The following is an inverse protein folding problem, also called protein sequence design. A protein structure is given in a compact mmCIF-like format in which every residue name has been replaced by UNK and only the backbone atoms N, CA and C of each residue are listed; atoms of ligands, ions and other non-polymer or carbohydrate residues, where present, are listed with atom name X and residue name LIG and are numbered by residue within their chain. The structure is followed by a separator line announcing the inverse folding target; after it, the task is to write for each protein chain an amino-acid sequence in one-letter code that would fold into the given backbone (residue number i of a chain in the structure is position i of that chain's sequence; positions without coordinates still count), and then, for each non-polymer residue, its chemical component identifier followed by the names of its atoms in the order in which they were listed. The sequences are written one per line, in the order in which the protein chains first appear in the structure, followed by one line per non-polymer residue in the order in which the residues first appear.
data_IF_352538952012
#
_entry.id   IF_352538952012
#
_cell.length_a   1.000
_cell.length_b   1.000
_cell.length_c   1.000
_cell.angle_alpha   90.00
_cell.angle_beta   90.00
_cell.angle_gamma   90.00
#
_symmetry.space_group_name_H-M   'P 1'
#
loop_
_entity.id
_entity.type
_entity.pdbx_description
1 polymer ?
#
# COMPACT_ATOMS: atom_id res chain seq x y z
N UNK A 1 15.43 -6.72 15.56
CA UNK A 1 14.61 -5.23 15.08
C UNK A 1 15.71 -3.91 15.39
N UNK A 2 16.62 -3.45 14.02
CA UNK A 2 17.13 -2.35 13.94
C UNK A 2 16.08 -1.41 13.62
N UNK A 3 16.65 0.22 14.25
CA UNK A 3 15.84 1.40 13.81
C UNK A 3 14.77 1.77 14.91
N UNK A 4 14.52 0.87 16.06
CA UNK A 4 13.82 1.44 17.12
C UNK A 4 14.36 2.67 18.11
N UNK A 5 14.06 3.16 18.30
CA UNK A 5 14.78 4.34 19.55
C UNK A 5 14.45 4.02 21.04
N UNK A 6 15.79 2.59 21.34
CA UNK A 6 15.92 1.99 22.37
C UNK A 6 17.17 2.33 23.12
N UNK A 7 17.27 1.81 24.23
CA UNK A 7 18.60 2.07 24.77
C UNK A 7 19.55 1.30 24.19
N UNK A 8 20.73 2.15 23.64
CA UNK A 8 21.89 1.33 22.25
C UNK A 8 21.35 0.78 21.43
N UNK A 9 20.11 1.17 20.79
CA UNK A 9 19.83 0.99 19.52
C UNK A 9 19.08 -0.20 19.64
N UNK A 10 18.57 -0.93 21.21
CA UNK A 10 18.00 -2.20 21.50
C UNK A 10 16.44 -1.79 22.25
N UNK A 11 15.28 -2.66 21.46
CA UNK A 11 14.20 -2.61 22.74
C UNK A 11 14.42 -3.45 23.67
N UNK A 12 13.56 -2.58 24.96
CA UNK A 12 13.64 -3.86 25.84
C UNK A 12 12.77 -5.32 25.63
N UNK A 13 13.38 -6.32 26.27
CA UNK A 13 12.46 -7.65 26.46
C UNK A 13 11.03 -6.84 25.95
N UNK A 14 10.60 -6.40 27.36
CA UNK A 14 9.33 -6.14 27.95
C UNK A 14 8.10 -5.15 26.22
N UNK A 15 9.17 -4.22 25.77
CA UNK A 15 8.56 -3.47 25.01
C UNK A 15 8.92 -4.21 23.36
N UNK A 16 9.57 -5.49 23.32
CA UNK A 16 9.80 -6.44 22.66
C UNK A 16 8.47 -7.16 22.28
N UNK A 17 8.22 -7.78 23.33
CA UNK A 17 6.69 -8.43 23.92
C UNK A 17 5.52 -7.90 23.75
N UNK A 18 5.87 -6.54 24.12
CA UNK A 18 4.49 -5.51 23.70
C UNK A 18 4.32 -5.39 22.27
N UNK A 19 5.22 -5.30 21.77
CA UNK A 19 5.46 -4.88 20.29
C UNK A 19 4.41 -6.17 19.57
N UNK A 20 5.47 -7.53 19.96
CA UNK A 20 5.16 -9.41 19.47
C UNK A 20 3.04 -8.90 19.93
N UNK A 21 2.69 -8.54 20.51
CA UNK A 21 1.40 -8.74 21.36
C UNK A 21 0.45 -8.25 20.16
N UNK A 22 0.99 -6.66 19.37
CA UNK A 22 0.33 -5.88 18.23
C UNK A 22 0.20 -6.89 17.50
N UNK A 23 0.85 -7.88 17.11
CA UNK A 23 0.81 -8.37 16.04
C UNK A 23 1.43 -7.61 14.69
N UNK A 24 1.58 -6.36 14.86
CA UNK A 24 2.87 -5.10 13.81
C UNK A 24 3.79 -5.95 13.50
N UNK A 25 3.88 -6.95 14.35
CA UNK A 25 5.57 -7.26 13.88
C UNK A 25 6.04 -7.99 13.50
N UNK A 26 6.68 -7.84 11.99
CA UNK A 26 7.16 -9.14 11.54
C UNK A 26 7.42 -10.25 11.71
N UNK A 27 6.88 -11.22 11.59
CA UNK A 27 7.26 -12.86 12.50
C UNK A 27 8.87 -12.89 12.02
N UNK A 28 9.67 -13.80 12.37
CA UNK A 28 10.73 -13.54 12.60
C UNK A 28 11.25 -14.20 11.26
N UNK A 29 10.39 -15.36 10.88
CA UNK A 29 10.53 -16.02 9.29
C UNK A 29 10.11 -15.25 8.09
N UNK A 30 9.43 -13.54 8.58
CA UNK A 30 8.45 -12.87 7.35
C UNK A 30 9.07 -11.24 7.67
N UNK A 31 9.76 -11.16 7.10
CA UNK A 31 9.96 -9.49 7.12
C UNK A 31 9.36 -8.37 6.03
N UNK A 32 8.09 -9.25 5.83
CA UNK A 32 6.53 -9.54 5.05
C UNK A 32 5.76 -8.54 5.23
N UNK A 33 5.61 -7.21 5.97
CA UNK A 33 4.63 -5.99 5.69
C UNK A 33 4.34 -5.92 4.18
N UNK A 34 3.52 -6.21 3.92
CA UNK A 34 3.69 -6.18 2.28
C UNK A 34 3.55 -4.78 1.92
N UNK A 35 3.84 -3.72 1.45
CA UNK A 35 4.12 -2.58 1.10
C UNK A 35 2.51 -2.31 -0.08
N UNK A 36 1.01 -2.60 0.62
CA UNK A 36 0.21 -2.08 -0.35
C UNK A 36 -0.02 -0.97 0.22
N UNK A 37 0.10 0.20 -0.88
CA UNK A 37 -0.21 1.72 -1.11
C UNK A 37 -1.54 1.75 -1.41
N UNK A 38 -2.56 2.58 -0.71
CA UNK A 38 -3.94 2.71 -1.08
C UNK A 38 -4.28 3.74 -0.86
N UNK A 39 -5.35 4.89 -1.77
CA UNK A 39 -5.67 6.07 -1.89
C UNK A 39 -6.09 6.29 -0.51
N UNK A 40 -5.57 7.24 0.19
CA UNK A 40 -6.11 7.44 2.07
C UNK A 40 -7.96 7.61 1.99
N UNK A 41 -8.22 8.38 1.29
CA UNK A 41 -9.89 8.20 2.16
C UNK A 41 -10.80 7.37 0.91
N UNK A 42 -10.02 6.76 0.12
CA UNK A 42 -10.93 5.18 -0.30
C UNK A 42 -12.25 4.85 0.73
N UNK A 43 -13.01 4.34 -0.08
CA UNK A 43 -14.47 4.25 0.75
C UNK A 43 -14.61 5.32 1.96
N UNK A 44 -14.08 6.48 2.22
CA UNK A 44 -14.63 7.09 2.68
C UNK A 44 -14.73 8.66 2.16
N UNK A 45 -14.37 9.19 1.06
CA UNK A 45 -14.66 10.09 0.68
C UNK A 45 -14.32 10.54 -1.01
N UNK A 46 -15.55 10.72 -1.62
CA UNK A 46 -14.83 10.85 -2.83
C UNK A 46 -14.77 9.36 -3.84
N UNK A 47 -13.55 9.50 -4.73
CA UNK A 47 -12.82 8.15 -5.47
C UNK A 47 -14.12 7.76 -6.37
N UNK A 48 -13.49 6.88 -7.05
CA UNK A 48 -14.47 6.30 -8.39
C UNK A 48 -14.73 4.47 -7.50
N UNK A 49 -14.27 4.33 -6.82
CA UNK A 49 -14.58 3.04 -6.13
C UNK A 49 -14.45 3.21 -4.59
N UNK A 50 -14.62 1.90 -4.05
CA UNK A 50 -14.33 1.58 -2.87
C UNK A 50 -12.95 0.27 -2.71
N UNK A 51 -11.96 0.49 -2.70
CA UNK A 51 -10.66 -0.37 -2.77
C UNK A 51 -10.09 -1.10 -1.84
N UNK A 52 -11.02 -0.66 -0.62
CA UNK A 52 -10.97 -1.63 0.98
C UNK A 52 -11.37 -2.78 0.64
N UNK A 53 -12.21 -3.66 -0.14
CA UNK A 53 -12.37 -4.64 -0.63
C UNK A 53 -10.91 -5.27 -1.32
N UNK A 54 -10.69 -4.87 -2.20
CA UNK A 54 -9.68 -5.02 -3.44
C UNK A 54 -8.18 -5.73 -2.25
N UNK A 55 -8.22 -4.71 -1.72
CA UNK A 55 -6.78 -4.31 -1.12
C UNK A 55 -6.76 -5.89 0.17
N UNK A 56 -7.79 -5.60 0.97
CA UNK A 56 -7.86 -6.70 1.75
C UNK A 56 -7.57 -8.29 0.86
N UNK A 57 -8.59 -8.65 -0.43
CA UNK A 57 -8.37 -9.43 -0.79
C UNK A 57 -6.70 -9.75 -1.63
N UNK A 58 -6.16 -8.85 -2.06
CA UNK A 58 -4.80 -9.00 -2.41
C UNK A 58 -4.19 -8.91 -1.18
N UNK A 59 -4.05 -8.72 -0.13
CA UNK A 59 -3.28 -8.81 1.43
C UNK A 59 -3.19 -10.42 1.50
N UNK A 60 -4.52 -10.67 1.26
CA UNK A 60 -4.78 -12.21 1.58
C UNK A 60 -4.36 -13.25 0.81
N UNK A 61 -4.19 -12.90 -0.67
CA UNK A 61 -3.84 -13.75 -1.78
C UNK A 61 -2.16 -13.75 -1.66
N UNK A 62 -1.62 -12.50 -1.23
CA UNK A 62 0.10 -12.23 -1.08
C UNK A 62 0.51 -13.16 0.54
N UNK A 63 -0.04 -12.77 1.31
CA UNK A 63 0.02 -13.94 2.26
C UNK A 63 -0.04 -15.71 2.13
N UNK A 64 -1.06 -15.85 1.22
CA UNK A 64 -1.07 -17.38 1.02
C UNK A 64 -0.36 -17.81 -0.28
N UNK A 65 0.55 -17.25 -0.74
CA UNK A 65 1.54 -17.99 -1.50
C UNK A 65 2.85 -17.47 -0.93
N UNK A 66 3.27 -18.82 -0.59
CA UNK A 66 4.62 -18.56 0.05
C UNK A 66 5.94 -18.22 -0.99
N UNK A 67 5.43 -18.56 -2.38
CA UNK A 67 6.46 -17.78 -3.20
C UNK A 67 6.78 -16.11 -3.36
N UNK A 68 5.97 -15.67 -2.99
CA UNK A 68 5.79 -13.98 -2.92
C UNK A 68 6.66 -13.98 -1.76
N UNK A 69 7.08 -14.64 -0.43
CA UNK A 69 7.64 -14.37 0.73
C UNK A 69 8.99 -13.95 0.16
N UNK A 70 9.59 -14.32 -1.29
CA UNK A 70 10.98 -14.06 -1.62
C UNK A 70 10.67 -12.36 -2.59
N UNK A 71 9.74 -11.29 -2.84
CA UNK A 71 9.64 -10.57 -2.90
C UNK A 71 10.31 -9.48 -2.05
N UNK A 72 11.27 -8.38 -2.36
CA UNK A 72 12.16 -7.57 -2.14
C UNK A 72 10.94 -6.87 -0.78
N UNK A 73 11.39 -6.31 0.61
CA UNK A 73 10.53 -5.55 0.94
C UNK A 73 10.40 -4.06 0.60
N UNK A 74 11.05 -3.81 -0.29
CA UNK A 74 10.44 -2.89 -0.93
C UNK A 74 9.41 -2.94 -2.24
N UNK A 75 9.25 -3.80 -2.68
CA UNK A 75 8.29 -4.45 -3.38
C UNK A 75 7.19 -3.77 -3.39
N UNK A 76 6.44 -2.60 -4.27
CA UNK A 76 5.29 -1.81 -3.82
C UNK A 76 3.64 -1.76 -4.49
N UNK A 77 2.76 -2.49 -3.88
CA UNK A 77 1.95 -2.60 -4.61
C UNK A 77 1.14 -0.89 -3.69
N UNK A 78 0.44 -0.30 -5.22
CA UNK A 78 -0.25 0.70 -5.56
C UNK A 78 -1.69 0.91 -6.15
N UNK A 79 -2.74 1.36 -5.17
CA UNK A 79 -4.31 0.64 -5.58
C UNK A 79 -4.71 2.36 -5.60
N UNK A 80 -4.85 3.03 -6.83
CA UNK A 80 -5.61 4.37 -6.70
C UNK A 80 -7.11 4.34 -7.10
N UNK A 81 -7.88 5.12 -6.17
CA UNK A 81 -9.03 4.82 -6.44
C UNK A 81 -9.85 5.74 -7.32
N UNK A 82 -9.58 5.92 -8.04
CA UNK A 82 -9.47 6.52 -9.74
C UNK A 82 -9.26 8.06 -9.29
N UNK A 83 -8.82 8.91 -8.18
CA UNK A 83 -8.45 10.11 -7.75
C UNK A 83 -7.70 10.77 -8.44
N UNK A 84 -6.56 9.97 -8.80
CA UNK A 84 -4.96 10.17 -9.26
C UNK A 84 -3.97 11.00 -7.79
N UNK A 85 -4.43 10.63 -7.06
CA UNK A 85 -3.17 10.83 -5.86
C UNK A 85 -2.18 10.09 -5.53
N UNK A 86 -1.90 9.05 -6.48
CA UNK A 86 -1.57 7.95 -6.26
C UNK A 86 -0.33 7.91 -7.44
N UNK A 87 -1.06 8.68 -8.70
CA UNK A 87 -0.55 8.32 -9.78
C UNK A 87 1.16 9.00 -10.05
N UNK A 88 1.26 9.67 -9.46
CA UNK A 88 2.34 10.22 -9.29
C UNK A 88 3.71 8.89 -8.54
N UNK A 89 2.87 8.39 -7.58
CA UNK A 89 3.82 7.18 -6.61
C UNK A 89 4.09 6.28 -7.97
N UNK A 90 5.59 5.97 -8.25
CA UNK A 90 6.09 4.42 -7.96
C UNK A 90 5.25 3.73 -7.83
N UNK A 91 5.19 2.58 -8.39
CA UNK A 91 4.67 1.16 -7.96
C UNK A 91 5.68 0.06 -8.64
N UNK A 92 5.69 -1.36 -8.35
CA UNK A 92 5.99 -2.59 -9.06
C UNK A 92 4.52 -2.82 -9.50
N UNK A 93 3.65 -3.02 -9.12
CA UNK A 93 2.31 -3.26 -9.58
C UNK A 93 1.20 -2.41 -8.55
N UNK A 94 -0.11 -2.46 -9.57
CA UNK A 94 -1.38 -2.09 -8.95
C UNK A 94 -1.93 -1.70 -9.61
N UNK A 95 -3.61 -0.87 -9.42
CA UNK A 95 -4.51 -0.12 -10.64
C UNK A 95 -4.71 0.90 -10.33
N UNK A 96 -5.46 1.55 -11.31
CA UNK A 96 -6.36 2.75 -11.14
C UNK A 96 -7.36 2.59 -11.24
N UNK A 97 -8.72 2.67 -10.66
CA UNK A 97 -10.21 2.34 -10.75
C UNK A 97 -10.25 3.46 -12.13
N UNK A 98 -11.05 2.92 -13.12
CA UNK A 98 -11.77 4.20 -13.83
C UNK A 98 -12.35 4.16 -13.58
N UNK A 99 -14.32 3.21 -13.21
CA UNK A 99 -15.43 3.55 -12.14
C UNK A 99 -15.19 2.93 -11.39
N UNK A 100 -16.85 2.57 -10.82
CA UNK A 100 -17.31 1.63 -9.72
C UNK A 100 -16.90 0.32 -10.31
N UNK A 101 -16.64 -0.56 -11.32
CA UNK A 101 -16.57 -1.65 -12.01
C UNK A 101 -15.17 -1.88 -12.75
N UNK A 102 -14.15 -1.41 -13.32
CA UNK A 102 -13.47 -1.41 -13.84
C UNK A 102 -12.20 -1.04 -13.65
N UNK A 103 -11.20 -1.32 -13.54
CA UNK A 103 -9.84 -1.06 -13.39
C UNK A 103 -8.82 -0.95 -14.49
N UNK A 104 -7.48 -0.12 -14.34
CA UNK A 104 -6.66 -0.36 -15.35
C UNK A 104 -5.51 -0.72 -14.91
N UNK A 105 -4.64 -1.72 -14.96
CA UNK A 105 -3.36 -2.53 -13.78
C UNK A 105 -2.48 -1.55 -14.10
N UNK A 106 -1.48 -1.73 -13.45
CA UNK A 106 -0.22 -0.80 -13.26
C UNK A 106 1.03 -1.91 -13.57
N UNK A 107 2.09 -1.59 -14.19
CA UNK A 107 2.74 -2.53 -14.55
C UNK A 107 4.38 -2.09 -14.39
N UNK A 108 5.06 -1.97 -13.57
CA UNK A 108 6.36 -0.99 -13.20
C UNK A 108 5.64 0.64 -13.78
N UNK A 109 6.17 1.14 -14.56
CA UNK A 109 6.43 2.10 -15.33
C UNK A 109 5.70 2.65 -16.12
N UNK A 110 4.43 1.16 -16.65
CA UNK A 110 3.63 1.19 -17.91
C UNK A 110 2.14 0.45 -17.54
N UNK A 111 1.41 0.39 -18.35
CA UNK A 111 0.31 -0.16 -18.23
C UNK A 111 -0.22 -1.49 -18.87
N UNK A 112 -1.28 -2.23 -17.70
CA UNK A 112 -1.35 -3.40 -18.51
C UNK A 112 -2.96 -3.60 -18.60
N UNK A 113 -3.90 -4.89 -18.48
CA UNK A 113 -4.92 -4.76 -19.07
C UNK A 113 -5.75 -3.79 -18.31
N UNK A 114 -7.45 -3.41 -18.91
CA UNK A 114 -8.00 -3.23 -18.39
C UNK A 114 -8.69 -4.54 -17.60
N UNK A 115 -9.60 -4.77 -16.06
CA UNK A 115 -10.24 -5.61 -15.77
C UNK A 115 -11.17 -5.11 -14.54
N UNK A 116 -11.79 -5.90 -14.65
CA UNK A 116 -12.84 -5.72 -13.77
C UNK A 116 -12.47 -5.74 -12.09
N UNK A 117 -12.99 -4.62 -11.21
CA UNK A 117 -12.24 -4.65 -9.79
C UNK A 117 -12.41 -6.11 -9.06
N UNK A 118 -13.80 -6.76 -9.36
CA UNK A 118 -13.76 -8.12 -8.53
C UNK A 118 -12.64 -9.24 -9.18
N UNK A 119 -11.74 -8.65 -10.21
CA UNK A 119 -10.64 -9.73 -10.64
C UNK A 119 -9.53 -8.86 -10.02
N UNK A 120 -9.46 -8.10 -9.99
CA UNK A 120 -8.38 -7.05 -9.85
C UNK A 120 -7.29 -7.85 -8.92
N UNK A 121 -7.86 -7.94 -7.41
CA UNK A 121 -6.76 -8.36 -6.75
C UNK A 121 -5.97 -9.84 -6.81
N UNK A 122 -6.94 -11.09 -7.65
CA UNK A 122 -6.20 -12.16 -8.19
C UNK A 122 -5.27 -11.56 -9.35
N UNK A 123 -5.93 -10.99 -10.07
CA UNK A 123 -4.99 -10.43 -11.52
C UNK A 123 -3.79 -10.06 -11.01
N UNK A 124 -3.37 -9.52 -9.93
CA UNK A 124 -2.25 -8.31 -9.56
C UNK A 124 -1.10 -9.78 -8.79
N UNK A 125 -1.97 -10.27 -7.97
CA UNK A 125 -1.41 -11.56 -7.13
C UNK A 125 -0.46 -12.44 -8.49
N UNK A 126 -1.08 -12.84 -9.62
CA UNK A 126 -0.81 -13.61 -10.40
C UNK A 126 0.45 -12.97 -11.22
N UNK A 127 0.59 -11.43 -11.47
CA UNK A 127 1.48 -10.52 -12.22
C UNK A 127 2.90 -10.90 -11.26
N UNK A 128 2.64 -10.47 -9.71
CA UNK A 128 3.46 -10.71 -8.35
C UNK A 128 4.16 -12.02 -8.25
N UNK A 129 2.97 -13.46 -8.63
CA UNK A 129 4.00 -14.34 -9.00
C UNK A 129 4.85 -14.71 -9.86
N UNK A 130 3.88 -13.93 -10.65
CA UNK A 130 5.35 -14.61 -12.44
C UNK A 130 6.31 -13.55 -12.24
N UNK A 131 6.39 -12.78 -11.61
CA UNK A 131 7.76 -11.65 -11.00
C UNK A 131 8.68 -12.55 -10.51
N UNK A 132 8.00 -13.03 -9.75
CA UNK A 132 9.26 -13.94 -8.97
C UNK A 132 10.01 -15.62 -9.59
N UNK A 133 8.84 -15.89 -10.61
CA UNK A 133 9.52 -17.19 -11.15
C UNK A 133 10.26 -16.13 -12.20
N UNK A 134 10.06 -15.18 -13.00
CA UNK A 134 10.67 -14.30 -13.78
C UNK A 134 12.34 -13.86 -13.45
N UNK A 135 12.24 -13.29 -12.29
CA UNK A 135 13.49 -12.28 -11.74
C UNK A 135 14.82 -13.68 -11.36
N UNK A 136 13.95 -14.47 -10.96
CA UNK A 136 14.99 -15.79 -10.58
C UNK A 136 15.64 -15.68 -9.17
N UNK A 137 16.60 -16.66 -8.93
CA UNK A 137 17.01 -16.49 -7.95
C UNK A 137 18.24 -15.86 -7.31
N UNK A 138 19.06 -15.98 -6.69
CA UNK A 138 20.35 -15.25 -6.05
C UNK A 138 20.61 -13.90 -6.01
N UNK A 139 21.74 -13.42 -5.92
CA UNK A 139 22.03 -11.93 -5.43
C UNK A 139 21.88 -11.15 -6.60
N UNK A 140 21.75 -11.48 -7.94
CA UNK A 140 21.38 -10.61 -8.84
C UNK A 140 19.74 -10.49 -9.39
N UNK A 141 19.04 -11.06 -8.87
CA UNK A 141 17.69 -11.46 -8.76
C UNK A 141 17.33 -10.06 -9.22
N UNK A 142 16.46 -9.35 -10.01
CA UNK A 142 15.90 -8.51 -9.99
C UNK A 142 15.15 -7.89 -8.58
N UNK A 143 14.85 -6.92 -8.29
CA UNK A 143 14.10 -6.32 -7.09
C UNK A 143 12.82 -5.53 -6.87
N UNK A 144 12.76 -4.96 -8.68
CA UNK A 144 11.66 -4.59 -9.13
C UNK A 144 11.38 -4.98 -10.46
N UNK A 145 10.10 -4.92 -10.66
CA UNK A 145 9.10 -4.85 -12.35
C UNK A 145 10.05 -4.23 -13.06
N UNK A 146 10.27 -2.86 -13.01
CA UNK A 146 11.13 -2.03 -13.97
C UNK A 146 12.63 -2.57 -14.19
N UNK A 147 13.18 -3.72 -13.48
CA UNK A 147 14.86 -4.90 -13.35
C UNK A 147 14.89 -5.67 -14.20
N UNK A 148 13.30 -5.91 -14.61
CA UNK A 148 13.55 -7.13 -15.24
C UNK A 148 13.94 -7.01 -16.90
N UNK A 149 14.55 -7.87 -17.75
CA UNK A 149 15.27 -8.23 -18.94
C UNK A 149 14.14 -7.64 -20.04
N UNK A 150 12.81 -8.33 -19.56
CA UNK A 150 11.67 -8.46 -20.31
C UNK A 150 10.61 -8.39 -19.87
N UNK A 151 9.48 -7.29 -20.78
CA UNK A 151 8.21 -6.75 -19.90
C UNK A 151 7.41 -7.97 -18.88
N UNK A 152 7.44 -7.92 -18.08
CA UNK A 152 6.55 -8.70 -17.00
C UNK A 152 5.07 -9.29 -17.72
N UNK A 153 4.05 -8.31 -18.23
CA UNK A 153 3.29 -8.54 -19.44
C UNK A 153 3.07 -7.53 -20.39
N UNK A 154 2.19 -7.72 -21.29
CA UNK A 154 1.57 -7.08 -22.66
C UNK A 154 1.73 -5.55 -22.03
N UNK A 155 2.29 -4.87 -22.69
CA UNK A 155 2.05 -3.47 -22.48
C UNK A 155 0.39 -3.12 -22.69
N UNK A 156 0.01 -2.30 -22.58
CA UNK A 156 -1.24 -1.45 -22.90
C UNK A 156 -1.02 -0.04 -23.22
N UNK A 157 -2.08 0.59 -23.83
CA UNK A 157 -2.00 2.12 -24.16
C UNK A 157 -2.84 2.56 -22.65
N UNK A 158 -2.48 3.87 -22.11
CA UNK A 158 -3.47 3.97 -20.82
C UNK A 158 -4.94 4.48 -21.69
N UNK A 159 -5.76 4.29 -20.86
CA UNK A 159 -7.15 4.23 -21.01
C UNK A 159 -7.39 5.71 -20.64
N UNK A 160 -8.74 5.85 -21.40
CA UNK A 160 -8.97 7.63 -21.80
C UNK A 160 -9.74 7.73 -20.65
N UNK A 161 -10.34 6.81 -19.79
CA UNK A 161 -10.93 7.34 -18.62
C UNK A 161 -10.25 7.32 -16.99
N UNK A 162 -8.47 7.09 -17.55
CA UNK A 162 -7.76 7.52 -16.17
C UNK A 162 -8.07 9.01 -15.98
N UNK A 163 -7.73 9.12 -14.13
CA UNK A 163 -7.79 10.74 -14.08
C UNK A 163 -6.90 10.89 -14.28
N UNK A 164 -6.61 12.54 -14.34
CA UNK A 164 -5.79 13.31 -14.33
C UNK A 164 -4.68 12.93 -12.72
N UNK A 165 -3.73 13.32 -12.68
CA UNK A 165 -2.86 13.52 -11.72
C UNK A 165 -3.33 14.93 -10.53
N UNK A 166 -3.59 14.05 -9.11
CA UNK A 166 -3.83 15.36 -8.08
C UNK A 166 -2.87 15.08 -7.20
N UNK A 167 -3.00 16.83 -6.48
CA UNK A 167 -2.04 16.61 -5.25
C UNK A 167 -2.63 16.36 -4.27
N UNK A 168 -1.65 15.52 -3.05
CA UNK A 168 -1.90 14.77 -2.09
C UNK A 168 -2.84 15.59 -1.27
N UNK A 169 -3.53 14.85 -0.59
CA UNK A 169 -4.58 14.81 0.47
C UNK A 169 -3.75 16.28 1.26
N UNK A 170 -4.38 17.41 1.33
CA UNK A 170 -3.98 18.45 2.34
C UNK A 170 -4.39 17.84 3.91
N UNK A 171 -3.41 18.72 4.58
CA UNK A 171 -4.15 18.85 5.86
C UNK A 171 -5.09 19.73 5.99
N UNK A 172 -5.14 19.34 7.61
CA UNK A 172 -6.69 19.99 7.83
C UNK A 172 -8.16 19.08 7.86
N UNK A 173 -8.96 19.62 8.01
CA UNK A 173 -10.30 19.39 7.94
C UNK A 173 -10.62 18.61 6.19
N UNK A 174 -10.83 17.67 5.94
CA UNK A 174 -11.10 16.94 4.74
C UNK A 174 -12.59 15.93 4.47
N UNK A 175 -13.22 16.21 3.16
CA UNK A 175 -14.29 15.46 3.10
C UNK A 175 -13.69 14.05 3.92
N UNK A 176 -14.81 13.61 4.80
CA UNK A 176 -14.65 12.23 5.48
C UNK A 176 -13.44 11.99 6.66
N UNK A 177 -12.99 13.48 6.87
CA UNK A 177 -12.43 13.18 8.06
C UNK A 177 -11.38 14.53 8.60
N UNK A 178 -9.90 14.03 8.90
CA UNK A 178 -9.21 15.46 9.60
C UNK A 178 -7.86 14.71 8.87
N UNK A 179 -6.95 15.24 8.02
CA UNK A 179 -5.42 15.07 7.84
C UNK A 179 -4.72 15.39 8.63
N UNK A 180 -3.80 14.89 9.62
CA UNK A 180 -3.22 15.30 10.78
C UNK A 180 -1.23 15.43 9.70
N UNK A 181 -0.86 16.25 10.04
CA UNK A 181 0.60 16.21 10.10
C UNK A 181 1.76 15.40 10.87
N UNK A 182 2.37 14.90 10.14
CA UNK A 182 3.30 14.09 11.39
C UNK A 182 4.82 14.83 11.53
N UNK A 183 5.35 15.13 12.68
CA UNK A 183 6.73 16.29 12.46
C UNK A 183 7.56 15.18 12.54
N UNK A 184 8.52 15.85 12.12
CA UNK A 184 9.71 14.98 11.97
C UNK A 184 10.67 14.26 12.90
N UNK A 185 9.97 14.27 14.45
CA UNK A 185 10.28 13.72 15.69
C UNK A 185 9.48 12.54 15.26
N UNK A 186 8.46 11.94 14.69
CA UNK A 186 7.29 11.34 14.87
C UNK A 186 6.88 11.45 15.91
N UNK A 187 6.09 10.53 16.17
CA UNK A 187 4.54 10.26 17.01
C UNK A 187 5.01 9.81 18.64
N UNK A 188 4.87 10.77 18.98
CA UNK A 188 4.75 10.24 20.71
C UNK A 188 3.57 9.90 21.00
N UNK A 189 3.95 9.41 22.49
CA UNK A 189 2.46 8.60 23.44
C UNK A 189 1.54 9.61 23.28
N UNK A 190 1.24 10.73 23.75
CA UNK A 190 0.75 11.84 23.85
C UNK A 190 -0.33 12.16 22.48
N UNK A 191 0.20 12.11 21.17
CA UNK A 191 -0.10 12.28 19.78
C UNK A 191 -0.79 10.89 19.65
N UNK A 192 -0.06 10.21 20.03
CA UNK A 192 -1.03 8.52 19.59
C UNK A 192 -2.18 8.64 20.46
N UNK A 193 -2.28 8.92 21.20
CA UNK A 193 -3.71 9.21 22.01
C UNK A 193 -4.56 10.34 21.57
N UNK A 194 -4.04 11.42 21.68
CA UNK A 194 -4.60 12.39 21.27
C UNK A 194 -5.69 11.93 19.36
N UNK A 195 -4.67 10.93 19.00
CA UNK A 195 -5.38 10.57 17.27
C UNK A 195 -6.17 9.50 17.33
N UNK A 196 -6.43 9.24 18.51
CA UNK A 196 -6.92 7.58 18.24
C UNK A 196 -7.71 7.79 19.74
N UNK A 197 -8.17 8.57 20.49
CA UNK A 197 -9.27 9.02 21.21
C UNK A 197 -10.39 8.82 21.31
N UNK A 198 -10.95 8.99 19.98
CA UNK A 198 -12.54 9.25 19.20
C UNK A 198 -12.81 8.53 17.99
N UNK A 199 -11.67 7.04 17.89
CA UNK A 199 -11.61 6.66 16.13
C UNK A 199 -11.12 5.25 16.60
N UNK A 200 -12.03 4.16 16.00
CA UNK A 200 -11.52 2.21 16.09
C UNK A 200 -10.13 2.18 15.58
N UNK A 201 -9.66 3.44 14.36
CA UNK A 201 -9.01 3.55 13.35
C UNK A 201 -8.49 4.06 13.00
N UNK A 202 -6.85 4.81 12.64
CA UNK A 202 -6.53 5.80 11.59
C UNK A 202 -5.92 5.52 10.20
N UNK A 203 -5.99 6.19 9.28
CA UNK A 203 -5.36 5.88 8.28
C UNK A 203 -3.46 6.63 8.09
N UNK A 204 -2.90 5.98 8.01
CA UNK A 204 -1.75 6.09 7.69
C UNK A 204 -0.94 6.53 6.43
N UNK A 205 -0.93 8.26 6.06
CA UNK A 205 -0.63 8.33 4.58
C UNK A 205 0.69 8.39 4.39
N UNK A 206 0.83 8.48 2.51
CA UNK A 206 2.62 8.29 2.26
C UNK A 206 2.70 9.68 1.94
N UNK A 207 1.91 11.12 3.00
CA UNK A 207 2.66 12.42 3.13
C UNK A 207 3.35 12.42 4.46
N UNK A 208 3.51 11.56 5.43
CA UNK A 208 4.22 11.80 6.56
C UNK A 208 2.40 12.16 7.23
N UNK A 209 1.60 11.81 7.71
CA UNK A 209 0.22 12.44 7.73
C UNK A 209 -0.42 11.15 8.08
N UNK A 210 -1.70 11.27 9.35
CA UNK A 210 -2.24 10.35 9.98
C UNK A 210 -3.97 11.23 9.57
N UNK A 211 -4.35 10.36 8.91
CA UNK A 211 -6.07 10.23 8.63
C UNK A 211 -6.66 10.23 9.78
N UNK A 212 -7.37 10.84 10.18
CA UNK A 212 -8.25 10.44 11.22
C UNK A 212 -9.65 10.77 10.65
N UNK A 213 -10.65 9.60 10.47
CA UNK A 213 -12.12 9.48 9.60
C UNK A 213 -12.82 9.85 10.59
N UNK A 214 -13.81 10.57 9.81
CA UNK A 214 -15.20 10.86 10.79
C UNK A 214 -16.20 9.73 10.77
N UNK A 215 -16.44 9.25 12.32
CA UNK A 215 -17.13 8.31 12.42
C UNK A 215 -18.90 8.44 11.50
N UNK A 216 -18.73 7.63 10.93
CA UNK A 216 -20.35 7.74 10.37
C UNK A 216 -21.11 7.50 11.50
N UNK A 217 -21.89 8.36 11.80
CA UNK A 217 -23.35 8.20 12.95
C UNK A 217 -24.28 7.65 12.42
#
# INVERSE_FOLDING_TARGET
MRAFPGFEGRLSSEALAALERTGLLPSRTHELVRNVMVSPQTGLAGGRADLRAVARELDDRLCADPDLAALSGRFLFVLDDGRGDLLARSCDLGLVALDSTWAQLRIGTGWGATVELAEAAGRIAELAHEFVVRRGRGPGAAWHVSELAEALAVQRASDPGLPDPAEPLPFGAVPGGRHVEVSETGLDQQVIEDLTAAVDHVIVTPWRGVLIPEESR
#
